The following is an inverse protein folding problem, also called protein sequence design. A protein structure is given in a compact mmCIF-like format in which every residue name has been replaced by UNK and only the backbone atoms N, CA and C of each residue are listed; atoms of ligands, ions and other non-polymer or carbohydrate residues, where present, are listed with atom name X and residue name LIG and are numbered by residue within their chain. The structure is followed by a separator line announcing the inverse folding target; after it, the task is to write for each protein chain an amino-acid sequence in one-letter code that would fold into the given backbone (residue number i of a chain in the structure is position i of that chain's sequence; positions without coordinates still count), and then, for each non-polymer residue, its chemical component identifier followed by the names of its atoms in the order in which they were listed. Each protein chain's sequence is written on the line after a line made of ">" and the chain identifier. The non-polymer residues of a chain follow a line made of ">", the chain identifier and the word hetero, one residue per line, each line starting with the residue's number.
data_IF_227339964965
#
_entry.id   IF_227339964965
#
_cell.length_a   1.000
_cell.length_b   1.000
_cell.length_c   1.000
_cell.angle_alpha   90.00
_cell.angle_beta   90.00
_cell.angle_gamma   90.00
#
_symmetry.space_group_name_H-M   'P 1'
#
loop_
_entity.id
_entity.type
_entity.pdbx_description
1 polymer ?
#
# COMPACT_ATOMS: atom_id res chain seq x y z
N UNK A 1 -6.87 9.57 11.15
CA UNK A 1 -7.11 9.40 9.41
C UNK A 1 -7.52 8.03 9.99
N UNK A 2 -8.46 7.37 8.86
CA UNK A 2 -8.48 6.29 8.19
C UNK A 2 -8.72 5.79 6.75
N UNK A 3 -8.44 4.65 5.78
CA UNK A 3 -8.21 4.78 4.61
C UNK A 3 -9.84 3.70 4.20
N UNK A 4 -10.39 4.47 3.51
CA UNK A 4 -12.05 3.72 3.01
C UNK A 4 -11.75 3.46 1.31
N UNK A 5 -12.77 3.05 0.78
CA UNK A 5 -12.73 2.81 -0.86
C UNK A 5 -11.84 3.25 -1.75
N UNK A 6 -11.76 2.33 -2.64
CA UNK A 6 -10.93 3.07 -4.17
C UNK A 6 -12.63 3.43 -4.67
N UNK A 7 -12.87 4.38 -5.39
CA UNK A 7 -13.79 4.78 -6.32
C UNK A 7 -13.84 5.31 -7.95
N UNK A 8 -14.62 5.31 -8.30
CA UNK A 8 -14.68 5.86 -9.67
C UNK A 8 -15.97 6.34 -10.43
N UNK A 9 -16.52 7.31 -11.03
CA UNK A 9 -17.72 7.59 -11.87
C UNK A 9 -17.58 6.66 -12.93
N UNK A 10 -18.65 5.83 -13.22
CA UNK A 10 -18.90 5.14 -14.42
C UNK A 10 -19.01 6.12 -15.48
N UNK A 11 -17.91 7.23 -16.28
CA UNK A 11 -18.04 7.73 -17.11
C UNK A 11 -16.82 7.75 -17.49
N UNK A 12 -16.81 7.52 -19.12
CA UNK A 12 -15.25 7.46 -19.51
C UNK A 12 -14.40 8.37 -19.30
N UNK A 13 -13.03 8.25 -19.13
CA UNK A 13 -11.81 8.72 -19.00
C UNK A 13 -12.13 9.55 -17.33
N UNK A 14 -13.03 8.65 -16.44
CA UNK A 14 -12.75 9.42 -14.95
C UNK A 14 -11.84 8.47 -14.28
N UNK A 15 -10.90 9.19 -14.03
CA UNK A 15 -10.03 8.60 -12.43
C UNK A 15 -10.23 8.02 -11.43
N UNK A 16 -9.73 7.07 -10.85
CA UNK A 16 -9.69 6.79 -9.77
C UNK A 16 -9.35 7.39 -8.18
N UNK A 17 -10.08 7.74 -6.88
CA UNK A 17 -10.08 8.51 -6.04
C UNK A 17 -9.89 7.56 -4.82
N UNK A 18 -9.41 7.75 -4.33
CA UNK A 18 -9.23 7.35 -2.62
C UNK A 18 -10.17 8.10 -1.83
N UNK A 19 -10.99 7.38 -1.08
CA UNK A 19 -11.76 8.12 0.40
C UNK A 19 -10.89 7.76 1.34
N UNK A 20 -10.77 8.78 2.49
CA UNK A 20 -10.12 8.90 3.70
C UNK A 20 -10.89 9.33 4.70
N UNK A 21 -11.10 8.84 5.74
CA UNK A 21 -11.74 9.64 6.50
C UNK A 21 -10.54 10.27 7.38
N UNK A 22 -11.56 11.53 7.73
CA UNK A 22 -10.52 12.91 8.52
C UNK A 22 -11.36 13.02 9.71
N UNK A 23 -10.41 13.32 10.69
CA UNK A 23 -10.91 13.73 11.94
C UNK A 23 -10.01 14.75 12.40
N UNK A 24 -10.73 15.82 12.42
CA UNK A 24 -10.38 17.51 13.46
C UNK A 24 -11.42 18.23 14.26
N UNK A 25 -11.27 18.66 14.75
CA UNK A 25 -12.40 19.51 15.59
C UNK A 25 -13.12 19.01 16.38
N UNK A 26 -13.31 17.70 16.49
CA UNK A 26 -14.01 16.64 17.14
C UNK A 26 -15.24 16.27 16.58
N UNK A 27 -15.10 16.27 15.07
CA UNK A 27 -16.04 15.87 13.92
C UNK A 27 -15.05 14.91 12.94
N UNK A 28 -15.72 13.94 12.10
CA UNK A 28 -15.17 13.10 11.46
C UNK A 28 -15.98 13.63 9.92
N UNK A 29 -14.75 13.31 9.04
CA UNK A 29 -15.11 14.02 7.61
C UNK A 29 -14.50 13.06 6.68
N UNK A 30 -15.59 13.04 5.52
CA UNK A 30 -14.96 12.18 4.82
C UNK A 30 -14.34 12.80 3.35
N UNK A 31 -13.25 12.22 3.13
CA UNK A 31 -12.66 13.30 2.10
C UNK A 31 -12.12 12.12 1.48
N UNK A 32 -12.07 13.03 -0.33
CA UNK A 32 -11.72 12.21 -1.43
C UNK A 32 -10.40 13.07 -2.12
N UNK A 33 -9.45 12.28 -2.41
CA UNK A 33 -8.37 12.20 -2.69
C UNK A 33 -7.59 11.62 -4.13
N UNK A 34 -7.33 12.29 -5.23
CA UNK A 34 -6.72 11.79 -6.01
C UNK A 34 -5.69 10.67 -5.78
N UNK A 35 -5.71 9.38 -6.76
CA UNK A 35 -4.70 8.51 -6.25
C UNK A 35 -3.59 8.53 -5.79
N UNK A 36 -2.67 9.69 -6.25
CA UNK A 36 -1.78 9.49 -6.03
C UNK A 36 -1.23 9.95 -4.73
N UNK A 37 -2.21 10.44 -3.49
CA UNK A 37 -2.18 10.86 -2.09
C UNK A 37 -1.95 9.80 -1.31
N UNK A 38 -2.16 8.16 -2.53
CA UNK A 38 -2.33 6.81 -1.57
C UNK A 38 -0.12 7.04 -1.10
N UNK A 39 0.72 7.61 -1.71
CA UNK A 39 2.07 7.93 -1.09
C UNK A 39 2.24 8.41 0.32
N UNK A 40 1.20 9.18 0.51
CA UNK A 40 1.17 10.46 2.06
C UNK A 40 0.26 9.63 2.75
N UNK A 41 -0.70 9.33 2.26
CA UNK A 41 -2.29 8.77 3.33
C UNK A 41 -1.63 7.90 4.28
N UNK A 42 -1.27 7.63 5.54
CA UNK A 42 -1.35 5.58 6.06
C UNK A 42 -2.15 6.30 7.29
N UNK A 43 -2.55 5.69 7.71
CA UNK A 43 -3.67 5.75 8.67
C UNK A 43 -2.65 6.09 10.29
N UNK A 44 -3.58 6.97 11.11
CA UNK A 44 -2.88 7.67 12.24
C UNK A 44 -1.82 8.76 11.93
N UNK A 45 -1.59 9.09 10.81
CA UNK A 45 -1.40 10.23 10.97
C UNK A 45 -1.99 11.88 11.38
N UNK A 46 -0.86 12.66 11.38
CA UNK A 46 -2.02 13.86 12.13
C UNK A 46 -1.18 15.10 11.40
N UNK A 47 -1.63 15.51 10.43
CA UNK A 47 -1.30 16.92 9.59
C UNK A 47 -1.47 18.33 10.34
N UNK A 48 -0.79 18.97 10.45
CA UNK A 48 -0.91 19.85 11.76
C UNK A 48 -1.57 21.23 10.53
N UNK A 49 -1.08 21.27 9.66
CA UNK A 49 -1.85 22.12 8.84
C UNK A 49 -0.89 23.51 8.82
N UNK A 50 0.35 23.65 9.49
CA UNK A 50 1.38 24.08 9.21
C UNK A 50 1.89 24.29 7.65
N UNK A 51 2.44 25.25 7.09
CA UNK A 51 3.06 25.38 5.66
C UNK A 51 4.89 24.44 6.06
N UNK A 52 4.98 22.99 5.13
CA UNK A 52 6.07 22.42 5.34
C UNK A 52 6.37 21.38 6.59
N UNK A 53 5.35 21.62 7.51
CA UNK A 53 5.69 20.96 8.49
C UNK A 53 5.19 19.11 8.54
N UNK A 54 6.09 18.60 8.95
CA UNK A 54 5.82 17.13 8.19
C UNK A 54 4.68 16.75 9.18
N UNK A 55 4.34 15.66 8.49
CA UNK A 55 2.95 14.59 9.61
C UNK A 55 3.24 13.76 10.44
N UNK A 56 2.70 14.32 11.69
CA UNK A 56 3.25 13.58 13.07
C UNK A 56 2.69 12.18 13.42
N UNK A 57 3.25 11.23 13.38
CA UNK A 57 2.79 9.62 13.94
C UNK A 57 2.59 9.51 15.18
N UNK A 58 1.74 8.45 15.63
CA UNK A 58 1.45 8.00 17.07
C UNK A 58 1.40 6.13 17.21
N UNK A 59 1.24 5.50 18.38
CA UNK A 59 1.24 4.15 18.30
C UNK A 59 1.98 3.73 19.54
N UNK A 60 2.27 2.75 19.66
CA UNK A 60 3.42 1.50 20.51
C UNK A 60 3.97 0.78 19.38
N UNK A 61 5.14 0.92 19.48
CA UNK A 61 6.23 0.60 18.25
C UNK A 61 6.35 -0.58 18.66
N UNK A 62 6.81 -1.64 17.00
CA UNK A 62 7.24 -3.16 17.79
C UNK A 62 8.01 -3.32 16.24
N UNK A 63 8.98 -4.44 16.50
CA UNK A 63 9.61 -4.73 15.06
C UNK A 63 9.42 -6.16 15.31
N UNK A 64 9.12 -7.13 14.27
CA UNK A 64 8.91 -8.24 14.05
C UNK A 64 9.27 -8.76 13.06
N UNK A 65 9.78 -10.30 12.89
CA UNK A 65 10.20 -10.89 11.96
C UNK A 65 8.98 -11.40 11.03
N UNK A 66 8.69 -11.03 9.59
CA UNK A 66 7.57 -11.51 9.03
C UNK A 66 7.46 -13.09 8.87
N UNK A 67 6.39 -13.93 9.60
CA UNK A 67 6.37 -15.04 9.06
C UNK A 67 6.22 -15.49 7.82
N UNK A 68 6.33 -17.23 7.52
CA UNK A 68 6.24 -17.37 5.90
C UNK A 68 4.40 -16.73 5.49
N UNK A 69 4.32 -16.49 4.13
CA UNK A 69 3.09 -15.54 3.42
C UNK A 69 2.04 -16.33 3.50
N UNK A 70 2.36 -17.63 3.54
CA UNK A 70 1.38 -18.32 3.54
C UNK A 70 0.28 -18.98 4.87
N UNK A 71 1.50 -18.84 5.90
CA UNK A 71 0.46 -18.54 7.08
C UNK A 71 -0.55 -17.53 7.67
N UNK A 72 -0.63 -16.46 6.44
CA UNK A 72 -1.06 -15.21 6.76
C UNK A 72 -3.01 -15.49 6.31
N UNK A 73 -3.70 -15.25 6.89
CA UNK A 73 -5.29 -14.91 7.05
C UNK A 73 -5.81 -13.66 6.40
N UNK A 74 -6.83 -13.89 5.71
CA UNK A 74 -7.23 -12.34 5.30
C UNK A 74 -8.33 -12.20 6.05
N UNK A 75 -8.62 -11.27 6.38
CA UNK A 75 -10.06 -10.61 7.28
C UNK A 75 -10.19 -9.67 6.82
N UNK A 76 -11.38 -8.77 7.38
CA UNK A 76 -12.18 -7.60 7.49
C UNK A 76 -11.44 -6.84 8.65
N UNK A 77 -10.88 -5.18 8.35
CA UNK A 77 -10.63 -4.50 9.31
C UNK A 77 -11.31 -4.62 11.02
N UNK A 78 -13.15 -4.67 10.56
CA UNK A 78 -13.99 -4.37 11.34
C UNK A 78 -13.83 -5.65 12.34
N UNK A 79 -13.04 -7.04 12.05
CA UNK A 79 -13.20 -7.75 12.74
C UNK A 79 -11.78 -7.66 13.63
N UNK A 80 -10.83 -6.32 14.19
CA UNK A 80 -9.95 -6.02 14.55
C UNK A 80 -10.97 -5.67 15.91
N UNK A 81 -10.42 -6.31 16.83
CA UNK A 81 -10.91 -6.01 18.21
C UNK A 81 -10.11 -4.83 18.94
N UNK A 82 -8.73 -4.13 17.71
CA UNK A 82 -8.42 -2.84 18.32
C UNK A 82 -8.97 -1.58 17.40
N UNK A 83 -9.45 -2.11 16.44
CA UNK A 83 -10.06 -1.39 15.80
C UNK A 83 -11.05 0.24 16.36
N UNK A 84 -11.01 1.21 16.27
CA UNK A 84 -11.48 2.18 17.72
C UNK A 84 -12.91 2.14 16.86
N UNK A 85 -13.97 1.84 18.38
CA UNK A 85 -15.53 1.56 17.77
C UNK A 85 -16.15 2.54 16.65
N UNK A 86 -16.12 3.70 16.91
CA UNK A 86 -16.68 4.64 15.94
C UNK A 86 -16.14 4.42 14.35
N UNK A 87 -14.87 3.69 14.02
CA UNK A 87 -14.26 2.97 12.92
C UNK A 87 -14.86 2.02 12.29
N UNK A 88 -14.96 0.77 13.09
CA UNK A 88 -15.99 -0.27 13.39
C UNK A 88 -17.29 -0.23 12.74
N UNK A 89 -18.11 0.86 13.16
CA UNK A 89 -19.28 1.14 12.61
C UNK A 89 -19.55 1.66 11.45
N UNK A 90 -18.56 2.31 10.92
CA UNK A 90 -18.42 2.86 9.36
C UNK A 90 -18.17 1.38 8.45
N UNK A 91 -18.98 1.36 7.94
CA UNK A 91 -19.03 0.08 6.64
C UNK A 91 -17.93 -0.20 5.59
N UNK A 92 -17.82 1.04 5.32
CA UNK A 92 -16.55 1.52 4.25
C UNK A 92 -15.26 1.58 4.54
N UNK A 93 -14.95 1.89 6.47
CA UNK A 93 -13.57 1.18 7.14
C UNK A 93 -13.18 0.05 7.78
N UNK A 94 -14.53 -0.62 8.28
CA UNK A 94 -14.83 -1.84 8.61
C UNK A 94 -14.93 -3.06 7.40
N UNK A 95 -15.24 -2.18 6.46
CA UNK A 95 -15.13 -3.54 5.59
C UNK A 95 -13.61 -3.61 4.38
N UNK A 96 -12.35 -3.11 5.28
CA UNK A 96 -11.09 -2.37 4.23
C UNK A 96 -10.59 -4.11 4.54
N UNK A 97 -9.70 -4.33 4.01
CA UNK A 97 -9.47 -6.18 3.97
C UNK A 97 -7.72 -5.96 4.88
N UNK A 98 -7.54 -6.87 5.48
CA UNK A 98 -6.42 -7.23 6.36
C UNK A 98 -5.37 -8.49 5.94
N UNK A 99 -4.28 -8.60 5.90
CA UNK A 99 -4.01 -9.75 6.45
C UNK A 99 -3.24 -10.02 8.19
N UNK A 100 -3.63 -11.10 8.62
CA UNK A 100 -3.74 -11.02 9.98
C UNK A 100 -2.30 -12.69 10.23
N UNK A 101 -1.44 -12.50 11.02
CA UNK A 101 -0.78 -13.21 11.15
C UNK A 101 -0.43 -13.61 12.37
N UNK A 102 0.21 -14.53 13.02
CA UNK A 102 1.03 -14.76 14.11
C UNK A 102 2.32 -14.73 14.67
N UNK A 103 3.37 -13.87 15.25
CA UNK A 103 4.19 -13.99 15.48
C UNK A 103 4.87 -13.79 16.76
N UNK A 104 5.68 -14.61 17.43
CA UNK A 104 6.05 -14.97 18.89
C UNK A 104 4.74 -14.30 19.71
N UNK A 105 4.40 -14.98 19.48
CA UNK A 105 2.46 -15.08 20.21
C UNK A 105 1.73 -13.80 20.09
N UNK A 106 2.34 -12.99 18.87
CA UNK A 106 1.14 -11.14 18.79
C UNK A 106 0.89 -11.53 17.93
N UNK A 107 -0.46 -11.29 17.92
CA UNK A 107 -1.18 -11.20 16.64
C UNK A 107 -1.35 -9.92 15.69
N UNK A 108 -0.73 -9.88 14.79
CA UNK A 108 -0.41 -8.67 14.09
C UNK A 108 -1.73 -8.68 12.85
N UNK A 109 -2.46 -7.25 12.78
CA UNK A 109 -3.28 -6.84 11.96
C UNK A 109 -2.91 -6.82 11.07
N UNK A 110 -2.57 -6.71 9.94
CA UNK A 110 -1.80 -5.37 8.91
C UNK A 110 -3.17 -5.18 7.50
N UNK A 111 -3.52 -3.69 7.35
CA UNK A 111 -4.18 -3.64 6.43
C UNK A 111 -3.35 -3.75 4.96
N UNK A 112 -4.26 -4.51 4.17
CA UNK A 112 -3.33 -4.53 2.91
C UNK A 112 -3.25 -3.33 2.32
N UNK A 113 -3.32 -2.44 2.37
CA UNK A 113 -3.46 -1.01 1.78
C UNK A 113 -2.54 -0.43 2.04
N UNK A 114 -1.85 -0.30 3.61
CA UNK A 114 -0.74 0.09 4.39
C UNK A 114 0.48 -0.85 3.87
N UNK A 115 0.27 -2.19 3.65
CA UNK A 115 1.43 -3.04 3.20
C UNK A 115 1.61 -2.96 1.21
N UNK A 116 0.94 -2.32 0.95
CA UNK A 116 0.68 -2.12 -0.72
C UNK A 116 1.82 -0.60 -0.67
N UNK A 117 1.27 0.11 0.21
CA UNK A 117 1.96 1.75 0.73
C UNK A 117 3.38 1.96 0.80
N UNK A 118 3.65 0.90 1.67
CA UNK A 118 4.91 0.81 2.40
C UNK A 118 5.84 -0.08 1.17
N UNK A 119 5.48 -0.76 0.13
CA UNK A 119 5.97 -1.32 -0.74
C UNK A 119 6.25 -0.78 -2.23
N UNK A 120 5.04 -0.55 -2.28
CA UNK A 120 4.92 0.26 -3.89
C UNK A 120 4.96 2.10 -3.59
N UNK A 121 3.90 1.97 -2.97
CA UNK A 121 3.41 3.38 -3.24
C UNK A 121 4.34 4.84 -2.47
N UNK A 122 5.09 4.60 -3.52
CA UNK A 122 6.53 5.80 -2.91
C UNK A 122 6.71 7.08 -4.08
N UNK A 123 6.06 6.91 -5.15
CA UNK A 123 5.63 8.08 -6.31
C UNK A 123 4.30 7.95 -7.12
N UNK A 124 4.21 9.28 -6.95
CA UNK A 124 2.61 9.38 -8.09
C UNK A 124 2.54 9.03 -9.05
N UNK A 125 3.59 8.33 -9.98
CA UNK A 125 3.73 7.29 -11.17
C UNK A 125 3.72 6.39 -10.80
N UNK A 126 4.03 5.79 -9.88
CA UNK A 126 3.87 3.86 -9.69
C UNK A 126 2.55 4.01 -9.11
N UNK A 127 2.04 4.93 -8.11
CA UNK A 127 0.31 4.59 -7.92
C UNK A 127 -0.19 4.53 -8.99
N UNK A 128 -0.22 5.43 -10.11
CA UNK A 128 -0.70 5.31 -11.37
C UNK A 128 -0.50 3.98 -12.47
N UNK A 129 0.19 3.69 -12.30
CA UNK A 129 0.75 2.54 -12.59
C UNK A 129 0.02 1.56 -11.97
N UNK A 130 0.32 0.95 -11.08
CA UNK A 130 -0.47 0.33 -9.49
C UNK A 130 -1.75 -0.47 -10.24
N UNK A 131 -2.58 0.68 -10.92
CA UNK A 131 -4.04 0.77 -11.54
C UNK A 131 -4.24 1.06 -12.99
N UNK A 132 -3.12 0.28 -13.63
CA UNK A 132 -3.52 0.07 -15.00
C UNK A 132 -2.89 -1.36 -15.44
N UNK A 133 -3.19 -1.82 -16.46
CA UNK A 133 -2.78 -3.49 -17.27
C UNK A 133 -1.27 -3.03 -17.46
N UNK A 134 -0.62 -3.78 -16.98
CA UNK A 134 0.79 -4.01 -17.15
C UNK A 134 1.55 -2.53 -17.01
N UNK A 135 1.25 -1.78 -15.80
CA UNK A 135 1.73 -0.18 -15.87
C UNK A 135 2.83 -0.18 -15.40
N UNK A 136 3.65 -0.83 -15.04
CA UNK A 136 5.21 -0.87 -14.57
C UNK A 136 5.91 -1.56 -15.95
N UNK A 137 5.32 -1.73 -17.08
CA UNK A 137 6.16 -2.03 -18.31
C UNK A 137 5.47 -0.80 -19.49
N UNK A 138 4.33 0.03 -19.27
CA UNK A 138 4.29 1.17 -19.57
C UNK A 138 4.89 2.49 -18.95
N UNK A 139 5.74 2.49 -17.77
CA UNK A 139 6.48 3.11 -17.16
C UNK A 139 7.75 2.96 -16.96
N UNK A 140 8.41 1.89 -17.29
CA UNK A 140 9.47 1.62 -17.81
C UNK A 140 10.11 0.68 -18.88
N UNK A 141 11.09 0.63 -19.34
CA UNK A 141 11.37 -0.40 -20.39
C UNK A 141 12.78 -1.02 -19.89
N UNK A 142 12.62 -2.02 -19.85
CA UNK A 142 13.61 -2.98 -19.45
C UNK A 142 14.78 -4.01 -20.54
N UNK A 143 15.80 -4.01 -20.50
CA UNK A 143 16.76 -4.62 -21.24
C UNK A 143 18.14 -5.11 -20.73
N UNK A 144 19.00 -5.70 -21.11
CA UNK A 144 19.54 -6.59 -20.92
C UNK A 144 20.56 -7.06 -21.48
N UNK A 145 22.21 -6.64 -21.65
CA UNK A 145 23.12 -6.37 -22.21
C UNK A 145 23.93 -7.15 -21.48
N UNK A 146 24.89 -8.19 -21.86
CA UNK A 146 25.22 -9.25 -20.68
C UNK A 146 24.92 -9.47 -19.54
N UNK A 147 25.47 -9.13 -18.56
CA UNK A 147 25.34 -9.31 -17.12
C UNK A 147 24.86 -7.79 -16.37
N UNK A 148 24.87 -6.96 -17.31
CA UNK A 148 24.01 -5.57 -16.93
C UNK A 148 22.41 -5.64 -17.65
N UNK A 149 21.80 -4.91 -16.34
CA UNK A 149 20.56 -4.10 -16.97
C UNK A 149 20.38 -3.22 -17.12
N UNK A 150 19.34 -2.88 -17.75
CA UNK A 150 19.59 -1.15 -18.48
C UNK A 150 17.57 -1.09 -17.83
N UNK A 151 17.47 0.34 -17.17
CA UNK A 151 16.27 0.66 -16.59
C UNK A 151 15.67 1.77 -17.42
N UNK A 152 15.14 2.14 -18.47
CA UNK A 152 14.65 3.37 -19.24
C UNK A 152 13.01 3.67 -18.56
N UNK A 153 13.26 4.70 -19.11
CA UNK A 153 11.76 5.85 -18.54
C UNK A 153 11.41 6.42 -19.73
N UNK A 154 10.24 5.94 -20.25
CA UNK A 154 10.04 6.64 -21.62
C UNK A 154 10.04 8.38 -20.77
N UNK A 155 9.93 9.24 -22.09
CA UNK A 155 9.50 10.08 -21.82
C UNK A 155 8.09 11.10 -21.79
N UNK A 156 8.01 12.26 -20.61
CA UNK A 156 6.66 12.25 -19.92
C UNK A 156 6.19 11.37 -19.48
N UNK A 157 5.94 9.94 -20.09
CA UNK A 157 5.00 9.07 -19.04
C UNK A 157 5.83 8.39 -18.13
N UNK A 158 6.62 8.17 -18.27
CA UNK A 158 7.70 7.16 -16.96
C UNK A 158 8.29 8.14 -15.87
N UNK A 159 8.95 7.53 -15.12
CA UNK A 159 9.37 8.48 -13.73
C UNK A 159 10.14 9.04 -13.89
N UNK A 160 9.88 10.55 -13.47
CA UNK A 160 10.41 12.10 -13.23
C UNK A 160 12.03 11.67 -13.14
N UNK A 161 13.05 12.61 -13.73
CA UNK A 161 14.12 12.46 -13.45
C UNK A 161 14.90 13.25 -12.49
N UNK A 162 14.11 13.90 -11.65
CA UNK A 162 15.00 14.44 -10.69
C UNK A 162 14.54 12.87 -9.65
N UNK A 163 13.38 12.29 -10.12
CA UNK A 163 13.69 11.12 -8.49
C UNK A 163 14.38 10.17 -9.16
N UNK A 164 14.97 9.82 -10.74
CA UNK A 164 15.83 8.96 -10.94
C UNK A 164 17.54 8.99 -10.42
N UNK A 165 17.83 10.66 -9.98
CA UNK A 165 19.43 11.34 -9.64
C UNK A 165 19.20 10.62 -7.60
N UNK A 166 18.13 10.25 -7.33
CA UNK A 166 18.12 10.12 -6.08
C UNK A 166 17.77 8.26 -5.65
N UNK A 167 19.08 7.93 -4.80
CA UNK A 167 19.34 6.57 -4.73
C UNK A 167 18.45 6.05 -4.32
N UNK A 168 18.10 5.96 -3.29
CA UNK A 168 16.68 5.44 -3.21
C UNK A 168 15.39 5.03 -4.01
N UNK A 169 15.27 6.17 -4.70
CA UNK A 169 14.51 5.62 -5.80
C UNK A 169 14.86 5.01 -6.84
N UNK A 170 15.81 4.79 -7.24
CA UNK A 170 16.54 3.84 -8.16
C UNK A 170 16.81 2.27 -7.23
N UNK A 171 17.34 2.33 -6.01
CA UNK A 171 17.00 1.12 -5.48
C UNK A 171 15.87 0.59 -5.58
N UNK A 172 14.91 1.30 -5.18
CA UNK A 172 13.15 0.96 -5.02
C UNK A 172 12.46 0.09 -6.23
N UNK A 173 13.39 1.12 -7.31
CA UNK A 173 12.53 0.67 -9.22
C UNK A 173 13.18 -0.34 -9.15
N UNK A 174 14.53 -0.45 -8.76
CA UNK A 174 15.44 -1.74 -8.83
C UNK A 174 15.36 -3.09 -8.74
N UNK A 175 14.78 -2.70 -7.47
CA UNK A 175 13.94 -4.14 -6.34
C UNK A 175 12.62 -4.38 -6.75
N UNK A 176 11.87 -3.51 -7.21
CA UNK A 176 10.29 -3.31 -7.95
C UNK A 176 10.08 -4.41 -9.41
N UNK A 177 11.03 -3.93 -10.01
CA UNK A 177 10.97 -4.29 -11.56
C UNK A 177 11.65 -5.71 -11.67
N UNK A 178 13.02 -5.80 -11.20
CA UNK A 178 13.89 -6.81 -11.09
C UNK A 178 13.43 -8.20 -10.40
N UNK A 179 13.04 -7.82 -9.16
CA UNK A 179 12.40 -9.25 -8.31
C UNK A 179 11.31 -9.89 -8.81
N UNK A 180 11.16 -10.97 -9.36
CA UNK A 180 9.51 -11.18 -10.14
C UNK A 180 8.60 -11.75 -9.02
N UNK A 181 8.53 -12.20 -8.02
CA UNK A 181 7.43 -12.21 -7.31
C UNK A 181 6.84 -10.70 -6.75
N UNK A 182 8.08 -9.69 -6.59
CA UNK A 182 7.42 -8.33 -6.19
C UNK A 182 6.78 -7.77 -7.27
N UNK A 183 7.29 -7.93 -8.13
CA UNK A 183 6.41 -7.06 -9.96
C UNK A 183 5.13 -7.69 -9.83
N UNK A 184 4.90 -9.21 -9.78
CA UNK A 184 3.77 -9.70 -9.49
C UNK A 184 2.72 -9.26 -8.39
N UNK A 185 3.38 -9.18 -7.20
CA UNK A 185 2.61 -8.68 -6.15
C UNK A 185 2.07 -7.37 -6.64
N UNK A 186 2.95 -6.47 -7.51
CA UNK A 186 2.29 -5.20 -7.86
C UNK A 186 1.12 -5.49 -8.65
N UNK A 187 1.27 -6.00 -9.53
CA UNK A 187 0.27 -6.25 -10.82
C UNK A 187 -0.85 -7.00 -10.73
N UNK A 188 -1.10 -7.50 -9.17
CA UNK A 188 -2.08 -8.17 -8.66
C UNK A 188 -3.06 -7.31 -8.01
N UNK A 189 -2.57 -6.04 -7.81
CA UNK A 189 -3.41 -4.72 -7.58
C UNK A 189 -4.11 -4.33 -8.33
N UNK A 190 -4.16 -4.65 -9.85
CA UNK A 190 -4.80 -4.28 -11.20
C UNK A 190 -5.86 -5.86 -11.35
N UNK A 191 -5.16 -6.54 -11.05
CA UNK A 191 -6.07 -7.52 -11.29
C UNK A 191 -7.11 -8.09 -10.72
N UNK A 192 -6.72 -7.72 -9.41
CA UNK A 192 -7.99 -7.47 -8.20
C UNK A 192 -8.99 -6.82 -8.28
N UNK A 193 -8.44 -5.37 -8.92
CA UNK A 193 -9.69 -4.37 -9.14
C UNK A 193 -10.27 -4.70 -9.96
N UNK A 194 -9.97 -5.42 -11.25
CA UNK A 194 -10.59 -5.54 -12.30
C UNK A 194 -11.50 -7.16 -12.04
N UNK A 195 -11.11 -8.06 -11.63
CA UNK A 195 -12.30 -9.33 -11.18
C UNK A 195 -12.87 -8.91 -10.10
N UNK A 196 -12.76 -7.45 -9.14
CA UNK A 196 -14.17 -7.70 -8.85
C UNK A 196 -14.91 -6.47 -8.72
N UNK A 197 -14.66 -5.35 -10.23
CA UNK A 197 -15.69 -5.02 -10.86
C UNK A 197 -16.09 -5.37 -11.21
N UNK A 198 -16.18 -6.87 -12.12
CA UNK A 198 -17.08 -7.70 -13.09
C UNK A 198 -17.95 -8.16 -12.24
N UNK A 199 -18.29 -7.79 -10.45
CA UNK A 199 -18.81 -8.71 -10.10
C UNK A 199 -20.26 -7.57 -9.13
N UNK A 200 -19.83 -6.44 -9.22
CA UNK A 200 -20.33 -5.13 -8.69
C UNK A 200 -21.37 -4.54 -9.37
N UNK A 201 -22.80 -5.12 -9.19
CA UNK A 201 -23.97 -4.76 -9.72
C UNK A 201 -24.59 -3.28 -10.27
N UNK A 202 -25.18 -3.01 -11.44
CA UNK A 202 -25.53 -2.26 -12.13
C UNK A 202 -25.99 -0.82 -11.26
N UNK A 203 -26.31 -0.78 -9.82
CA UNK A 203 -27.29 0.39 -9.28
C UNK A 203 -26.47 1.15 -8.70
N UNK A 204 -25.35 1.56 -8.63
CA UNK A 204 -24.38 2.79 -7.73
C UNK A 204 -24.09 3.63 -8.82
N UNK A 205 -24.23 4.88 -8.68
CA UNK A 205 -23.18 5.88 -9.77
C UNK A 205 -22.11 6.29 -9.16
N UNK A 206 -21.30 4.87 -8.84
CA UNK A 206 -19.63 4.84 -8.70
C UNK A 206 -19.29 3.61 -8.47
N UNK A 207 -18.35 3.17 -9.14
CA UNK A 207 -17.33 1.77 -9.16
C UNK A 207 -16.89 2.33 -7.77
N UNK A 208 -17.03 1.27 -7.25
CA UNK A 208 -16.26 0.71 -5.33
C UNK A 208 -15.59 -0.13 -5.53
N UNK A 209 -14.20 -0.17 -4.98
CA UNK A 209 -13.66 -1.36 -4.91
C UNK A 209 -12.83 -0.70 -3.34
N UNK A 210 -12.71 -2.47 -2.48
CA UNK A 210 -12.23 -2.44 -1.58
C UNK A 210 -10.76 -3.14 -1.70
N UNK A 211 -9.72 -1.78 -1.26
CA UNK A 211 -8.20 -2.15 -2.03
C UNK A 211 -7.97 -3.49 -1.76
N UNK A 212 -6.97 -4.39 -2.60
CA UNK A 212 -6.82 -5.60 -2.50
C UNK A 212 -4.94 -6.07 -3.36
N UNK A 213 -4.51 -6.91 -2.70
CA UNK A 213 -3.60 -7.72 -3.52
C UNK A 213 -2.86 -8.54 -3.04
N UNK A 214 -1.99 -9.25 -3.27
CA UNK A 214 -1.30 -10.10 -3.56
C UNK A 214 0.34 -9.87 -2.46
N UNK A 215 0.47 -10.04 -1.37
CA UNK A 215 1.70 -10.20 -0.88
C UNK A 215 2.61 -10.75 -1.57
N UNK A 216 4.07 -10.44 -1.72
CA UNK A 216 5.02 -11.43 -2.03
C UNK A 216 5.27 -11.87 -0.89
N UNK A 217 5.88 -12.98 -1.74
CA UNK A 217 6.40 -14.48 -1.03
C UNK A 217 7.66 -14.04 -0.49
N UNK A 218 8.34 -13.24 -1.06
CA UNK A 218 9.96 -12.61 -0.84
C UNK A 218 10.05 -11.62 0.54
N UNK A 219 8.75 -11.45 0.94
CA UNK A 219 8.59 -10.71 2.47
C UNK A 219 8.51 -11.52 3.60
N UNK A 220 8.90 -13.10 3.49
CA UNK A 220 8.95 -13.70 5.08
C UNK A 220 10.46 -13.78 5.12
N UNK A 221 10.84 -13.68 6.35
CA UNK A 221 11.97 -13.30 6.82
C UNK A 221 12.38 -12.28 7.41
N UNK A 222 11.49 -11.36 6.52
CA UNK A 222 12.06 -9.43 6.30
C UNK A 222 11.64 -8.86 7.97
N UNK A 223 12.25 -8.28 8.13
CA UNK A 223 12.07 -7.39 9.54
C UNK A 223 11.15 -6.06 9.45
N UNK A 224 9.75 -6.48 9.59
CA UNK A 224 8.80 -5.22 9.63
C UNK A 224 8.97 -4.21 11.09
N UNK A 225 9.30 -2.99 11.09
CA UNK A 225 9.10 -2.21 12.48
C UNK A 225 8.06 -1.20 11.59
N UNK A 226 7.02 -1.50 12.72
CA UNK A 226 5.73 -1.04 12.48
C UNK A 226 5.17 -0.30 14.01
N UNK A 227 3.99 0.51 13.72
CA UNK A 227 3.45 0.93 15.00
C UNK A 227 1.84 0.86 15.27
N UNK A 228 1.55 1.31 16.10
CA UNK A 228 -0.31 1.30 16.17
C UNK A 228 -0.70 1.05 17.33
N UNK A 229 -2.24 0.91 17.63
CA UNK A 229 -2.94 0.63 18.86
C UNK A 229 -2.34 -1.05 19.66
N UNK A 230 -1.77 -1.07 20.60
CA UNK A 230 -1.61 -2.54 20.59
C UNK A 230 -2.00 -2.75 22.52
N UNK A 231 -2.36 -4.07 22.43
CA UNK A 231 -3.38 -4.73 23.83
C UNK A 231 -2.21 -5.72 24.70
N UNK A 232 -1.92 -5.16 25.61
CA UNK A 232 -0.91 -6.06 26.61
C UNK A 232 -1.78 -7.45 26.60
N UNK A 233 -3.10 -7.40 27.15
CA UNK A 233 -3.83 -8.61 27.36
C UNK A 233 -4.53 -9.83 26.43
N UNK A 234 -4.72 -9.19 24.97
CA UNK A 234 -4.86 -10.37 24.15
C UNK A 234 -3.78 -10.50 23.42
N UNK A 235 -2.56 -9.58 23.42
CA UNK A 235 -1.26 -9.77 22.35
C UNK A 235 -1.66 -9.28 20.95
N UNK A 236 -2.24 -8.40 21.14
CA UNK A 236 -2.92 -7.82 19.74
C UNK A 236 -1.95 -6.70 19.24
N UNK A 237 -2.04 -6.19 17.85
CA UNK A 237 -1.31 -5.13 17.53
C UNK A 237 -2.29 -4.96 16.29
N UNK A 238 -3.14 -3.88 15.99
CA UNK A 238 -3.91 -3.28 14.54
C UNK A 238 -2.21 -2.21 14.03
N UNK A 239 -1.65 -2.46 12.90
CA UNK A 239 -0.95 -1.75 12.08
C UNK A 239 -1.60 0.01 11.91
N UNK A 240 -0.97 0.76 12.04
CA UNK A 240 -1.52 2.25 11.48
C UNK A 240 -0.52 2.54 10.48
N UNK A 241 0.73 2.02 10.96
CA UNK A 241 1.88 2.54 9.84
C UNK A 241 3.27 1.51 9.84
N UNK A 242 3.91 0.79 8.74
CA UNK A 242 4.90 0.31 9.00
C UNK A 242 6.11 1.62 8.07
N UNK A 243 7.30 1.81 9.20
CA UNK A 243 7.91 2.47 9.31
C UNK A 243 9.16 2.13 8.27
N UNK A 244 9.36 0.37 8.94
CA UNK A 244 10.55 0.03 7.66
C UNK A 244 10.13 -1.38 7.65
N UNK A 245 11.03 -1.77 6.79
CA UNK A 245 11.01 -2.74 6.00
C UNK A 245 12.25 -3.03 5.91
N UNK A 246 13.26 -4.04 6.26
CA UNK A 246 14.25 -4.40 6.49
C UNK A 246 14.78 -6.15 6.01
N UNK A 247 15.87 -6.33 5.56
CA UNK A 247 16.66 -7.51 5.00
C UNK A 247 15.80 -7.82 3.30
N UNK A 248 14.88 -6.93 2.62
CA UNK A 248 14.58 -7.23 1.69
C UNK A 248 15.33 -8.18 0.52
N UNK A 249 14.87 -9.36 0.32
CA UNK A 249 15.60 -9.80 -0.86
C UNK A 249 15.87 -9.22 -2.27
N UNK A 250 17.06 -9.05 -2.32
CA UNK A 250 17.14 -8.67 -3.82
C UNK A 250 18.44 -9.66 -4.38
N UNK A 251 17.90 -10.26 -5.50
CA UNK A 251 18.38 -11.66 -6.59
C UNK A 251 19.64 -11.25 -7.61
N UNK A 252 19.13 -10.18 -8.02
CA UNK A 252 20.17 -9.70 -9.48
C UNK A 252 21.37 -9.46 -8.92
N UNK A 253 22.29 -10.16 -9.86
CA UNK A 253 23.46 -10.29 -9.73
C UNK A 253 24.46 -9.69 -11.10
N UNK A 254 24.37 -8.71 -10.92
CA UNK A 254 24.89 -7.59 -12.18
C UNK A 254 24.80 -6.06 -12.33
N UNK A 255 25.11 -5.36 -12.85
CA UNK A 255 25.25 -3.90 -12.72
C UNK A 255 23.88 -3.27 -13.25
N UNK A 256 23.33 -2.28 -12.69
CA UNK A 256 22.49 -1.61 -12.89
C UNK A 256 22.35 -0.32 -13.40
N UNK A 257 21.88 0.06 -14.75
CA UNK A 257 22.05 1.24 -15.31
C UNK A 257 20.53 1.62 -15.66
#
# INVERSE_FOLDING_TARGET
>A
MAIGNLFRAPTPGAQWRLAALFEGNGQSQLKRFPLEMSCVLAVGREFPGEEGAPYRSSGFKKAVVLPPIDSWRERQLGDCPRLARRLAANPEISGQRCFVFEVDGLTVWLPKFELARKLFFHAAFIVRAAFEPNGLDMAFTIYKEGDAVHIHTPTKTGAPSQLLKIKGYRDHFSWLLLNQDVKRSFESIWQSLNQEQERTSQESAYARWKFDFMAPISLAGTTMNMRGPFDPKSNELLVWEIEALQGLSFSHRGDIF
#
